data_IF_175338517240
#
_entry.id   IF_175338517240
#
_cell.length_a   1.000
_cell.length_b   1.000
_cell.length_c   1.000
_cell.angle_alpha   90.00
_cell.angle_beta   90.00
_cell.angle_gamma   90.00
#
_symmetry.space_group_name_H-M   'P 1'
#
loop_
_entity.id
_entity.type
_entity.pdbx_description
1 polymer ?
#
# COMPACT_ATOMS: atom_id res chain seq x y z
N UNK A 1 5.65 -7.28 0.07
CA UNK A 1 6.84 -6.45 0.17
C UNK A 1 7.86 -7.11 0.93
N UNK A 2 8.85 -6.86 1.35
CA UNK A 2 10.22 -7.10 2.42
C UNK A 2 10.32 -6.33 3.29
N UNK A 3 10.39 -6.16 4.22
CA UNK A 3 10.82 -5.94 5.17
C UNK A 3 11.92 -5.04 4.96
N UNK A 4 13.21 -5.24 4.43
CA UNK A 4 14.21 -4.18 4.26
C UNK A 4 14.01 -3.39 3.34
N UNK A 5 12.82 -3.69 2.26
CA UNK A 5 12.51 -2.56 1.08
C UNK A 5 11.92 -1.47 1.95
N UNK A 6 11.11 -1.80 2.73
CA UNK A 6 10.30 -0.69 3.54
C UNK A 6 11.29 0.27 4.67
N UNK A 7 12.19 -0.26 5.14
CA UNK A 7 13.41 -0.13 6.04
C UNK A 7 14.19 1.18 5.24
N UNK A 8 14.84 0.53 4.07
CA UNK A 8 15.16 1.26 3.02
C UNK A 8 14.16 2.83 2.47
N UNK A 9 13.39 2.50 2.29
CA UNK A 9 11.96 3.47 1.90
C UNK A 9 12.22 4.60 3.37
N UNK A 10 11.08 4.07 4.13
CA UNK A 10 11.53 4.59 5.32
C UNK A 10 12.88 5.25 6.44
N UNK A 11 13.65 5.33 5.88
CA UNK A 11 14.95 5.56 6.28
C UNK A 11 15.75 4.77 7.91
N UNK A 12 14.88 3.99 8.28
CA UNK A 12 15.10 2.90 8.98
C UNK A 12 16.11 2.10 9.24
N UNK A 13 17.13 2.39 9.86
CA UNK A 13 18.53 1.35 9.97
C UNK A 13 18.54 1.04 11.03
N UNK A 14 17.52 1.07 11.99
CA UNK A 14 17.25 0.47 13.33
C UNK A 14 16.13 -1.13 13.13
N UNK A 15 16.88 -2.09 13.62
CA UNK A 15 15.79 -3.14 13.55
C UNK A 15 14.62 -3.43 15.07
N UNK A 16 14.37 -2.18 15.76
CA UNK A 16 13.27 -2.12 17.30
C UNK A 16 12.18 -2.19 16.55
N UNK A 17 11.82 -1.62 15.86
CA UNK A 17 10.68 -1.75 14.73
C UNK A 17 9.78 -2.76 13.72
N UNK A 18 10.93 -3.84 13.48
CA UNK A 18 10.66 -4.66 12.59
C UNK A 18 9.34 -5.21 13.13
N UNK A 19 9.02 -5.98 14.23
CA UNK A 19 7.50 -6.44 14.63
C UNK A 19 6.61 -5.62 13.68
N UNK A 20 6.55 -4.25 14.63
CA UNK A 20 5.68 -3.01 13.90
C UNK A 20 5.94 -3.06 12.25
N UNK A 21 7.21 -2.94 11.64
CA UNK A 21 6.75 -3.06 10.35
C UNK A 21 6.49 -4.01 9.26
N UNK A 22 6.42 -5.03 10.35
CA UNK A 22 6.07 -6.50 9.65
C UNK A 22 4.37 -6.29 9.77
N UNK A 23 3.99 -6.00 10.99
CA UNK A 23 2.05 -5.75 10.93
C UNK A 23 1.65 -4.60 10.22
N UNK A 24 2.26 -3.65 9.28
CA UNK A 24 2.13 -2.73 8.61
C UNK A 24 2.32 -3.18 7.63
N UNK A 25 3.23 -4.06 7.07
CA UNK A 25 2.78 -4.68 5.84
C UNK A 25 1.85 -6.05 5.33
N UNK A 26 1.68 -6.10 6.45
CA UNK A 26 0.45 -7.46 6.65
C UNK A 26 -0.95 -6.71 6.57
N UNK A 27 -0.67 -5.61 7.41
CA UNK A 27 -2.30 -4.62 7.16
C UNK A 27 -2.31 -4.32 6.01
N UNK A 28 -1.42 -3.64 5.44
CA UNK A 28 -1.41 -2.37 3.93
C UNK A 28 -1.79 -3.93 2.95
N UNK A 29 -0.86 -5.21 2.72
CA UNK A 29 -1.49 -6.11 1.61
C UNK A 29 -3.00 -6.35 1.81
N UNK A 30 -3.95 -6.93 2.99
CA UNK A 30 -4.52 -6.97 3.52
C UNK A 30 -5.26 -5.84 2.21
N UNK A 31 -5.25 -4.55 3.09
CA UNK A 31 -6.03 -3.81 2.48
C UNK A 31 -6.57 -3.26 0.98
N UNK A 32 -5.13 -3.72 0.40
CA UNK A 32 -4.97 -3.04 -1.03
C UNK A 32 -5.55 -4.83 -1.74
N UNK A 33 -5.22 -5.99 -1.06
CA UNK A 33 -6.35 -7.24 -1.96
C UNK A 33 -7.74 -6.56 -1.17
N UNK A 34 -8.47 -6.08 -0.23
CA UNK A 34 -9.60 -5.63 -0.09
C UNK A 34 -10.03 -5.35 -0.89
N UNK A 35 -9.25 -3.94 -1.86
CA UNK A 35 -9.54 -2.92 -2.56
C UNK A 35 -10.13 -2.98 -4.03
N UNK A 36 -8.93 -4.07 -3.95
CA UNK A 36 -8.00 -4.11 -5.24
C UNK A 36 -8.25 -5.49 -5.88
N UNK A 37 -8.37 -6.52 -5.29
CA UNK A 37 -8.48 -8.02 -5.38
C UNK A 37 -7.24 -8.56 -5.79
N UNK A 38 -6.97 -9.63 -6.33
CA UNK A 38 -5.57 -10.39 -6.70
C UNK A 38 -5.47 -10.08 -8.21
N UNK A 39 -6.40 -9.26 -8.78
CA UNK A 39 -6.27 -8.92 -10.60
C UNK A 39 -4.67 -8.18 -10.67
N UNK A 40 -4.34 -7.77 -9.67
CA UNK A 40 -3.40 -6.72 -9.95
C UNK A 40 -1.89 -7.48 -10.02
N UNK A 41 -1.82 -8.79 -9.56
CA UNK A 41 -0.93 -9.82 -9.61
C UNK A 41 -0.72 -10.10 -11.04
N UNK A 42 -2.06 -10.19 -11.80
CA UNK A 42 -1.27 -10.81 -13.35
C UNK A 42 -0.60 -9.73 -14.30
N UNK A 43 -0.60 -8.77 -14.36
CA UNK A 43 -0.12 -7.36 -14.58
C UNK A 43 1.50 -6.77 -14.19
N UNK A 44 2.56 -6.99 -14.66
CA UNK A 44 3.90 -7.01 -14.12
C UNK A 44 3.67 -5.24 -13.80
N UNK A 45 3.50 -4.13 -14.77
CA UNK A 45 3.30 -2.93 -14.43
C UNK A 45 2.03 -2.12 -13.13
N UNK A 46 1.18 -3.14 -13.04
CA UNK A 46 0.19 -3.32 -11.81
C UNK A 46 0.88 -3.11 -10.39
N UNK A 47 1.49 -4.93 -10.71
CA UNK A 47 2.42 -5.45 -9.47
C UNK A 47 3.06 -4.08 -8.87
N UNK A 48 4.03 -3.05 -9.71
CA UNK A 48 5.11 -2.18 -9.03
C UNK A 48 4.30 -0.78 -9.04
N UNK A 49 3.05 -0.90 -9.42
CA UNK A 49 2.00 0.31 -8.65
C UNK A 49 1.45 -0.26 -7.49
N UNK A 50 1.21 -1.69 -6.93
CA UNK A 50 0.78 -1.55 -6.21
C UNK A 50 1.76 -1.54 -4.96
N UNK A 51 3.46 -2.30 -5.35
CA UNK A 51 4.42 -2.19 -4.27
C UNK A 51 4.45 -0.35 -3.86
N UNK A 52 4.30 0.35 -5.16
CA UNK A 52 4.50 1.77 -4.17
C UNK A 52 3.23 2.20 -3.69
N UNK A 53 2.25 1.43 -4.03
CA UNK A 53 1.02 2.20 -3.15
C UNK A 53 1.15 1.04 -1.39
N UNK A 54 1.53 -0.08 -1.52
CA UNK A 54 2.02 -0.93 -0.26
C UNK A 54 3.14 0.03 0.43
N UNK A 55 4.10 0.86 -0.20
CA UNK A 55 5.14 1.86 0.63
C UNK A 55 4.45 2.77 1.25
N UNK A 56 3.90 3.41 0.36
CA UNK A 56 2.75 4.53 0.74
C UNK A 56 2.03 4.60 2.38
N UNK A 57 1.23 3.95 1.97
CA UNK A 57 0.33 2.70 3.07
C UNK A 57 0.95 2.68 4.43
N UNK A 58 1.97 1.98 4.41
CA UNK A 58 2.87 1.26 5.12
C UNK A 58 3.37 3.16 6.15
N UNK A 59 4.45 3.82 5.28
CA UNK A 59 5.14 4.88 5.64
C UNK A 59 4.12 5.98 6.61
N UNK A 60 2.51 6.30 5.52
CA UNK A 60 1.74 6.98 5.95
C UNK A 60 1.22 6.32 7.28
N UNK A 61 0.90 5.06 7.74
CA UNK A 61 0.52 3.97 8.86
C UNK A 61 1.81 4.70 10.19
N UNK A 62 2.76 4.38 9.62
CA UNK A 62 4.24 4.52 10.20
C UNK A 62 4.74 6.00 10.34
N UNK A 63 4.27 6.41 9.85
CA UNK A 63 3.96 8.36 10.02
C UNK A 63 2.85 8.60 11.49
N UNK A 64 2.11 8.55 10.99
CA UNK A 64 0.69 8.67 11.29
C UNK A 64 0.19 8.06 12.85
N UNK A 65 0.98 7.43 13.12
CA UNK A 65 1.57 6.65 14.38
C UNK A 65 1.59 7.43 15.54
N UNK A 66 2.53 8.72 15.28
CA UNK A 66 2.48 9.40 16.25
C UNK A 66 1.32 10.04 17.07
N UNK A 67 0.84 10.19 17.92
CA UNK A 67 -0.50 10.51 18.62
C UNK A 67 -0.51 12.43 18.38
N UNK A 68 0.07 12.95 17.82
CA UNK A 68 -0.31 14.20 17.59
C UNK A 68 -1.47 14.50 16.20
N UNK A 69 -3.00 15.00 16.69
CA UNK A 69 -3.92 14.93 15.88
C UNK A 69 -3.69 16.65 15.26
N UNK A 70 -2.43 16.21 14.55
CA UNK A 70 -2.35 17.54 13.49
C UNK A 70 -3.35 17.94 12.52
N UNK A 71 -4.18 18.38 12.61
CA UNK A 71 -5.81 18.73 11.48
C UNK A 71 -5.12 18.63 9.89
N UNK A 72 -4.81 17.66 9.61
CA UNK A 72 -5.11 17.58 7.96
C UNK A 72 -4.11 15.78 7.71
N UNK A 73 -5.31 14.87 8.19
CA UNK A 73 -5.06 13.88 7.20
C UNK A 73 -5.40 13.80 6.05
N UNK A 74 -4.63 14.95 5.13
CA UNK A 74 -4.53 14.50 3.46
C UNK A 74 -4.24 13.07 2.49
N UNK A 75 -5.49 12.43 3.04
CA UNK A 75 -5.60 10.96 2.36
C UNK A 75 -5.09 11.56 0.99
N UNK A 76 -3.73 10.78 0.91
CA UNK A 76 -2.86 11.40 -0.30
C UNK A 76 -3.40 10.67 -1.28
N UNK A 77 -3.39 11.93 -2.19
CA UNK A 77 -4.35 11.60 -3.16
C UNK A 77 -3.77 10.73 -4.59
N UNK A 78 -2.38 10.47 -4.49
CA UNK A 78 -2.09 9.67 -5.01
C UNK A 78 -2.06 8.19 -4.54
N UNK A 79 -2.46 7.84 -2.97
CA UNK A 79 -3.07 6.69 -2.53
C UNK A 79 -4.59 6.22 -3.11
N UNK A 80 -5.07 7.27 -3.38
CA UNK A 80 -6.37 7.09 -3.69
C UNK A 80 -6.55 6.89 -5.46
N UNK A 81 -5.70 7.44 -6.36
CA UNK A 81 -5.30 7.59 -7.53
C UNK A 81 -4.91 5.96 -7.89
N UNK A 82 -4.06 5.34 -7.27
CA UNK A 82 -3.54 4.47 -7.52
C UNK A 82 -4.49 3.24 -7.03
N UNK A 83 -5.00 3.51 -5.82
CA UNK A 83 -6.44 2.57 -5.48
C UNK A 83 -7.28 2.56 -7.00
N UNK A 84 -8.04 3.44 -7.35
CA UNK A 84 -8.76 3.79 -8.49
C UNK A 84 -8.16 3.39 -10.04
N UNK A 85 -6.67 3.66 -9.96
CA UNK A 85 -6.14 2.84 -10.80
C UNK A 85 -6.40 1.32 -10.96
N UNK A 86 -6.27 0.42 -9.81
CA UNK A 86 -5.90 -0.52 -9.74
C UNK A 86 -7.26 -1.39 -9.63
N UNK A 87 -8.38 -0.65 -9.09
CA UNK A 87 -9.64 -1.39 -8.81
C UNK A 87 -10.61 -0.93 -10.46
N UNK A 88 -10.22 -0.09 -10.85
CA UNK A 88 -10.80 -0.22 -12.30
C UNK A 88 -10.16 -1.04 -13.43
N UNK A 89 -9.02 -1.47 -13.30
CA UNK A 89 -8.39 -2.95 -13.64
C UNK A 89 -9.35 -3.70 -13.52
N UNK A 90 -9.64 -4.23 -12.22
CA UNK A 90 -10.53 -5.53 -12.09
C UNK A 90 -11.64 -5.75 -12.68
N UNK A 91 -12.34 -4.11 -13.28
CA UNK A 91 -13.74 -4.12 -13.57
C UNK A 91 -13.53 -4.72 -15.10
N UNK A 92 -12.64 -3.84 -15.82
CA UNK A 92 -12.41 -4.86 -17.06
C UNK A 92 -12.15 -5.95 -17.48
N UNK A 93 -11.31 -6.61 -16.28
CA UNK A 93 -11.57 -8.53 -16.65
C UNK A 93 -12.87 -9.34 -16.26
N UNK A 94 -14.29 -8.50 -15.53
CA UNK A 94 -14.92 -8.78 -15.32
C UNK A 94 -16.00 -8.79 -16.65
N UNK A 95 -15.58 -7.48 -17.48
CA UNK A 95 -16.74 -7.13 -18.31
C UNK A 95 -16.13 -8.16 -19.63
N UNK A 96 -14.83 -8.63 -19.86
CA UNK A 96 -14.69 -9.10 -21.28
C UNK A 96 -14.60 -10.69 -20.78
N UNK A 97 -16.05 -10.94 -20.02
CA UNK A 97 -16.49 -12.72 -19.58
C UNK A 97 -17.32 -12.70 -19.91
N UNK A 98 -18.10 -11.86 -20.84
CA UNK A 98 -19.54 -11.93 -21.51
C UNK A 98 -19.73 -11.85 -22.99
#
# INVERSE_FOLDING_TARGET
>A
MKLNEIKEYLKIDEDYEDSLLNELIEASEVYIESMVGESYKANKKLIKLADLLQKRIIADMYENRSTTVGQDVKQDRITTSILEKLSNCTEDIKNERF
#
